data_IF_061468699882
#
_entry.id   IF_061468699882
#
_cell.length_a   1.000
_cell.length_b   1.000
_cell.length_c   1.000
_cell.angle_alpha   90.00
_cell.angle_beta   90.00
_cell.angle_gamma   90.00
#
_symmetry.space_group_name_H-M   'P 1'
#
loop_
_entity.id
_entity.type
_entity.pdbx_description
1 polymer ?
#
# COMPACT_ATOMS: atom_id res chain seq x y z
N UNK A 1 19.87 -8.44 -0.11
CA UNK A 1 20.03 -7.19 -1.17
C UNK A 1 19.56 -7.25 -2.37
N UNK A 2 17.97 -7.35 -2.27
CA UNK A 2 17.56 -7.14 -4.00
C UNK A 2 15.52 -7.19 -3.65
N UNK A 3 15.43 -8.01 -2.57
CA UNK A 3 13.53 -8.19 -2.60
C UNK A 3 12.92 -7.18 -1.90
N UNK A 4 13.28 -7.13 -0.88
CA UNK A 4 13.07 -6.02 -0.30
C UNK A 4 12.80 -4.37 -0.60
N UNK A 5 13.64 -4.01 -1.48
CA UNK A 5 13.74 -2.60 -1.68
C UNK A 5 12.38 -2.63 -3.16
N UNK A 6 12.29 -3.90 -3.76
CA UNK A 6 11.34 -3.84 -4.52
C UNK A 6 9.88 -4.10 -4.26
N UNK A 7 9.67 -4.66 -3.02
CA UNK A 7 8.47 -4.94 -2.09
C UNK A 7 8.06 -3.65 -1.15
N UNK A 8 8.71 -2.76 -1.00
CA UNK A 8 8.75 -0.94 -0.65
C UNK A 8 8.15 -0.28 -1.84
N UNK A 9 8.97 -0.78 -2.97
CA UNK A 9 8.29 0.24 -4.52
C UNK A 9 6.99 -0.31 -4.72
N UNK A 10 6.89 -1.26 -4.59
CA UNK A 10 5.39 -1.70 -5.43
C UNK A 10 4.73 -1.35 -4.77
N UNK A 11 5.03 -1.74 -3.24
CA UNK A 11 4.09 -1.48 -1.82
C UNK A 11 3.05 -0.08 -2.13
N UNK A 12 4.33 1.05 -2.20
CA UNK A 12 4.36 2.49 -2.24
C UNK A 12 3.67 2.83 -3.70
N UNK A 13 3.82 1.91 -4.90
CA UNK A 13 2.58 2.67 -6.21
C UNK A 13 1.89 2.02 -5.95
N UNK A 14 1.21 0.53 -5.16
CA UNK A 14 0.16 0.33 -5.03
C UNK A 14 -0.67 1.48 -4.17
N UNK A 15 0.19 1.83 -3.48
CA UNK A 15 -0.74 2.87 -2.15
C UNK A 15 -1.16 4.11 -2.87
N UNK A 16 -0.30 4.81 -3.78
CA UNK A 16 -0.58 5.94 -4.75
C UNK A 16 -1.25 5.72 -5.81
N UNK A 17 -1.82 4.16 -6.31
CA UNK A 17 -2.66 4.07 -7.52
C UNK A 17 -4.21 3.81 -6.44
N UNK A 18 -4.15 3.32 -5.55
CA UNK A 18 -5.22 3.14 -4.62
C UNK A 18 -6.16 5.00 -4.15
N UNK A 19 -5.13 5.57 -4.26
CA UNK A 19 -5.46 6.81 -3.55
C UNK A 19 -6.25 7.54 -4.89
N UNK A 20 -5.30 7.45 -5.46
CA UNK A 20 -6.12 8.39 -7.19
C UNK A 20 -7.70 7.22 -7.45
N UNK A 21 -7.61 5.74 -7.38
CA UNK A 21 -8.60 5.13 -7.54
C UNK A 21 -9.91 5.55 -6.74
N UNK A 22 -9.71 5.87 -5.36
CA UNK A 22 -10.13 6.28 -4.34
C UNK A 22 -10.82 7.67 -4.67
N UNK A 23 -10.40 8.40 -5.14
CA UNK A 23 -10.80 9.86 -5.55
C UNK A 23 -11.93 9.45 -6.58
N UNK A 24 -11.96 9.01 -7.87
CA UNK A 24 -12.49 8.92 -8.67
C UNK A 24 -13.79 7.83 -8.71
N UNK A 25 -13.66 6.61 -7.66
CA UNK A 25 -14.97 5.80 -7.38
C UNK A 25 -15.62 5.67 -6.43
N UNK A 26 -14.53 5.60 -5.23
CA UNK A 26 -15.50 6.20 -3.93
C UNK A 26 -14.11 6.05 -3.06
N UNK A 27 -14.48 6.88 -1.75
CA UNK A 27 -13.66 7.26 -0.66
C UNK A 27 -13.65 5.64 0.26
N UNK A 28 -14.44 5.12 0.26
CA UNK A 28 -14.57 3.83 0.84
C UNK A 28 -13.62 2.90 0.42
N UNK A 29 -12.65 3.31 -0.87
CA UNK A 29 -11.68 2.44 -1.18
C UNK A 29 -10.40 2.82 -0.14
N UNK A 30 -10.38 3.90 0.20
CA UNK A 30 -9.55 4.07 0.98
C UNK A 30 -8.89 3.39 2.62
N UNK A 31 -10.13 2.31 2.99
CA UNK A 31 -10.26 1.71 3.85
C UNK A 31 -9.59 0.18 3.45
N UNK A 32 -9.84 -0.54 2.27
CA UNK A 32 -8.72 -1.30 1.89
C UNK A 32 -7.89 -1.02 1.49
N UNK A 33 -7.42 0.39 0.77
CA UNK A 33 -5.32 0.77 0.69
C UNK A 33 -5.28 0.46 2.37
N UNK A 34 -5.86 1.31 3.20
CA UNK A 34 -5.58 1.75 4.08
C UNK A 34 -5.01 0.39 5.28
N UNK A 35 -6.35 -0.73 4.76
CA UNK A 35 -5.54 -2.19 5.90
C UNK A 35 -4.71 -2.99 4.99
N UNK A 36 -4.31 -2.61 3.54
CA UNK A 36 -3.43 -3.18 2.80
C UNK A 36 -2.04 -2.42 3.18
N UNK A 37 -1.72 -1.30 3.63
CA UNK A 37 -0.87 -0.80 3.66
C UNK A 37 -0.31 -0.67 5.52
N UNK A 38 -1.60 -1.25 6.08
CA UNK A 38 -1.34 -1.31 7.51
C UNK A 38 -0.04 -3.06 7.55
N UNK A 39 -0.69 -3.82 6.94
CA UNK A 39 0.01 -5.33 6.86
C UNK A 39 1.35 -5.04 6.14
N UNK A 40 1.53 -4.05 5.02
CA UNK A 40 2.85 -3.89 4.69
C UNK A 40 3.76 -3.27 5.71
N UNK A 41 3.45 -2.38 7.04
CA UNK A 41 3.87 -1.66 7.83
C UNK A 41 4.11 -2.36 8.50
N UNK A 42 3.34 -3.29 9.56
CA UNK A 42 3.53 -4.20 9.92
C UNK A 42 5.07 -5.30 9.21
N UNK A 43 4.72 -5.75 8.08
CA UNK A 43 5.89 -6.66 7.43
C UNK A 43 7.13 -5.71 7.68
N UNK A 44 7.09 -4.67 7.68
CA UNK A 44 8.41 -3.72 7.69
C UNK A 44 8.66 -3.74 8.89
N UNK A 45 8.07 -3.85 10.43
CA UNK A 45 8.31 -3.92 11.49
C UNK A 45 8.89 -5.60 11.68
N UNK A 46 8.09 -6.65 11.64
CA UNK A 46 8.20 -7.91 11.84
C UNK A 46 9.26 -8.94 11.01
N UNK A 47 10.35 -7.86 11.14
CA UNK A 47 11.68 -8.75 10.44
C UNK A 47 12.17 -9.65 11.27
#
# INVERSE_FOLDING_TARGET
>A
MKMEHYIRAIAGSFILISLILSRIHSPWWLLFTAFVGLNLLQSAFTK
#
